data_IF_875275557399
#
_entry.id   IF_875275557399
#
_cell.length_a   1.000
_cell.length_b   1.000
_cell.length_c   1.000
_cell.angle_alpha   90.00
_cell.angle_beta   90.00
_cell.angle_gamma   90.00
#
_symmetry.space_group_name_H-M   'P 1'
#
loop_
_entity.id
_entity.type
_entity.pdbx_description
1 polymer ?
#
# COMPACT_ATOMS: atom_id res chain seq x y z
N UNK A 1 -44.98 -54.91 40.64
CA UNK A 1 -43.35 -55.33 39.95
C UNK A 1 -43.53 -54.46 38.39
N UNK A 2 -42.90 -52.96 38.54
CA UNK A 2 -43.08 -52.46 37.27
C UNK A 2 -41.48 -51.72 37.24
N UNK A 3 -40.70 -52.66 36.16
CA UNK A 3 -39.12 -51.97 35.98
C UNK A 3 -39.46 -50.67 35.19
N UNK A 4 -38.81 -49.56 35.41
CA UNK A 4 -38.71 -48.41 34.51
C UNK A 4 -37.35 -48.73 34.32
N UNK A 5 -37.17 -48.46 32.92
CA UNK A 5 -35.88 -48.35 31.99
C UNK A 5 -35.69 -46.73 31.33
N UNK A 6 -34.89 -45.88 31.95
CA UNK A 6 -34.38 -45.22 31.84
C UNK A 6 -33.26 -44.83 30.69
N UNK A 7 -34.01 -44.74 29.42
CA UNK A 7 -33.08 -44.74 28.38
C UNK A 7 -32.09 -42.92 28.46
N UNK A 8 -30.33 -42.95 28.29
CA UNK A 8 -29.94 -42.26 28.65
C UNK A 8 -29.82 -41.66 26.74
N UNK A 9 -30.58 -40.53 26.34
CA UNK A 9 -30.10 -40.15 24.90
C UNK A 9 -28.93 -39.35 25.24
N UNK A 10 -27.76 -40.20 25.06
CA UNK A 10 -26.30 -39.01 24.85
C UNK A 10 -26.10 -37.99 23.44
N UNK A 11 -26.35 -36.98 24.04
CA UNK A 11 -26.38 -35.63 22.65
C UNK A 11 -24.50 -35.30 22.53
N UNK A 12 -24.16 -36.03 21.41
CA UNK A 12 -22.98 -35.58 20.96
C UNK A 12 -23.24 -34.31 20.33
N UNK A 13 -22.69 -33.58 21.29
CA UNK A 13 -22.48 -32.38 20.56
C UNK A 13 -20.82 -32.34 19.66
N UNK A 14 -21.17 -32.42 18.64
CA UNK A 14 -19.76 -31.88 17.34
C UNK A 14 -19.39 -30.42 17.90
N UNK A 15 -18.65 -30.08 18.84
CA UNK A 15 -17.51 -29.21 18.11
C UNK A 15 -17.02 -29.26 17.03
N UNK A 16 -17.58 -28.00 16.43
CA UNK A 16 -16.86 -27.56 15.06
C UNK A 16 -15.48 -27.01 15.57
N UNK A 17 -14.32 -27.27 15.81
CA UNK A 17 -12.73 -26.24 15.92
C UNK A 17 -12.69 -26.04 14.45
N UNK A 18 -13.31 -24.39 14.89
CA UNK A 18 -12.53 -23.19 13.73
C UNK A 18 -11.26 -23.48 13.77
N UNK A 19 -10.22 -23.83 12.93
CA UNK A 19 -9.09 -23.93 13.31
C UNK A 19 -8.73 -22.01 12.59
N UNK A 20 -8.42 -21.49 13.48
CA UNK A 20 -7.76 -20.04 13.13
C UNK A 20 -6.53 -20.05 13.08
N UNK A 21 -6.65 -20.10 11.14
CA UNK A 21 -5.10 -20.43 10.95
C UNK A 21 -4.28 -19.18 11.25
N UNK A 22 -2.99 -19.30 11.89
CA UNK A 22 -2.39 -18.42 12.49
C UNK A 22 -1.21 -18.02 11.11
N UNK A 23 -1.91 -17.03 10.24
CA UNK A 23 -0.92 -16.74 9.16
C UNK A 23 -0.02 -16.22 9.76
N UNK A 24 1.37 -17.13 9.32
CA UNK A 24 2.84 -17.11 9.50
C UNK A 24 3.55 -15.90 8.55
N UNK A 25 3.05 -14.20 9.78
CA UNK A 25 3.52 -13.19 9.09
C UNK A 25 4.61 -12.78 9.05
N UNK A 26 6.16 -14.04 9.08
CA UNK A 26 7.28 -13.68 9.15
C UNK A 26 8.26 -13.52 8.47
N UNK A 27 7.40 -13.50 6.87
CA UNK A 27 8.41 -12.98 5.77
C UNK A 27 7.15 -12.45 4.60
N UNK A 28 8.06 -11.06 4.35
CA UNK A 28 7.16 -10.41 3.00
C UNK A 28 7.01 -11.04 1.96
N UNK A 29 5.70 -10.89 1.14
CA UNK A 29 5.75 -11.58 -0.13
C UNK A 29 5.25 -10.79 -1.34
N UNK A 30 6.28 -11.14 -1.98
CA UNK A 30 6.48 -10.37 -3.44
C UNK A 30 5.08 -9.55 -3.68
N UNK A 31 4.84 -8.30 -4.26
CA UNK A 31 3.67 -7.52 -4.54
C UNK A 31 4.30 -6.90 -5.88
N UNK A 32 3.71 -7.20 -6.87
CA UNK A 32 3.60 -6.24 -7.64
C UNK A 32 2.48 -5.43 -8.53
N UNK A 33 1.83 -4.68 -8.90
CA UNK A 33 1.15 -3.52 -9.12
C UNK A 33 1.01 -2.72 -10.54
N UNK A 34 -0.04 -2.33 -10.43
CA UNK A 34 -0.10 -1.25 -11.79
C UNK A 34 -0.83 0.29 -11.21
N UNK A 35 -0.44 1.20 -11.45
CA UNK A 35 -1.30 2.18 -11.12
C UNK A 35 -1.60 3.35 -12.17
N UNK A 36 -2.75 3.29 -12.45
CA UNK A 36 -3.04 4.09 -13.90
C UNK A 36 -3.80 5.18 -13.50
N UNK A 37 -3.98 6.45 -13.89
CA UNK A 37 -4.60 7.64 -13.60
C UNK A 37 -5.24 8.00 -14.75
N UNK A 38 -7.15 8.13 -14.64
CA UNK A 38 -7.67 8.05 -15.87
C UNK A 38 -7.69 7.16 -16.46
N UNK A 39 -7.19 5.88 -16.72
CA UNK A 39 -6.58 5.01 -17.64
C UNK A 39 -5.44 5.16 -18.21
N UNK A 40 -4.22 5.82 -17.82
CA UNK A 40 -3.46 6.51 -18.14
C UNK A 40 -2.19 5.72 -17.56
N UNK A 41 -1.15 5.20 -17.34
CA UNK A 41 -0.07 4.70 -16.49
C UNK A 41 0.76 6.10 -16.08
N UNK A 42 0.71 5.54 -14.87
CA UNK A 42 1.34 7.18 -13.98
C UNK A 42 2.75 6.38 -13.59
N UNK A 43 3.64 7.33 -14.06
CA UNK A 43 5.39 6.93 -14.07
C UNK A 43 5.75 7.80 -12.90
N UNK A 44 7.03 6.97 -12.22
CA UNK A 44 7.29 8.05 -11.13
C UNK A 44 6.49 8.34 -9.84
N UNK A 45 5.70 7.69 -9.68
CA UNK A 45 4.84 8.25 -8.34
C UNK A 45 5.14 7.25 -7.49
N UNK A 46 5.18 7.90 -6.10
CA UNK A 46 5.53 7.03 -4.75
C UNK A 46 4.29 6.54 -4.71
N UNK A 47 4.55 4.56 -4.27
CA UNK A 47 3.18 4.37 -3.36
C UNK A 47 3.76 3.69 -2.44
N UNK A 48 2.67 4.04 -1.10
CA UNK A 48 2.62 3.37 -0.13
C UNK A 48 1.71 2.77 0.88
N UNK A 49 2.38 1.59 1.01
CA UNK A 49 1.47 0.61 1.78
C UNK A 49 1.07 1.23 3.21
N UNK A 50 -0.16 1.72 3.92
CA UNK A 50 0.36 1.93 5.42
C UNK A 50 -0.36 0.62 5.99
N UNK A 51 -0.26 -0.40 6.37
CA UNK A 51 -0.36 -1.33 7.47
C UNK A 51 -2.13 -0.85 8.55
N UNK A 52 -2.54 -1.27 8.55
CA UNK A 52 -3.57 -1.88 9.25
C UNK A 52 -3.90 -2.80 10.17
N UNK A 53 -3.25 -2.94 11.29
CA UNK A 53 -3.29 -2.99 12.74
C UNK A 53 -1.85 -3.41 13.02
N UNK A 54 -1.50 -3.96 14.54
CA UNK A 54 -0.27 -3.79 14.91
C UNK A 54 0.84 -4.74 14.56
N UNK A 55 0.53 -5.60 13.82
CA UNK A 55 1.70 -6.95 13.57
C UNK A 55 2.23 -6.29 11.72
N UNK A 56 1.52 -5.62 11.09
CA UNK A 56 2.12 -5.39 9.71
C UNK A 56 2.89 -4.32 9.84
N UNK A 57 3.65 -4.06 8.99
CA UNK A 57 4.78 -3.00 8.20
C UNK A 57 4.19 -2.14 7.37
N UNK A 58 4.53 -1.06 7.03
CA UNK A 58 4.52 -0.45 5.97
C UNK A 58 5.56 -0.60 4.57
N UNK A 59 5.17 -0.90 3.79
CA UNK A 59 5.80 -0.69 2.23
C UNK A 59 5.52 0.25 1.11
N UNK A 60 6.44 0.50 0.18
CA UNK A 60 6.87 1.40 -0.47
C UNK A 60 7.24 0.90 -1.95
N UNK A 61 7.01 1.90 -2.82
CA UNK A 61 7.33 1.47 -4.06
C UNK A 61 7.48 2.57 -4.91
N UNK A 62 7.82 2.21 -6.19
CA UNK A 62 7.85 3.51 -6.81
C UNK A 62 7.51 3.37 -8.57
N UNK A 63 6.97 3.61 -9.40
CA UNK A 63 6.58 3.14 -10.36
C UNK A 63 7.12 3.78 -12.06
N UNK A 64 7.37 2.64 -12.24
CA UNK A 64 7.96 2.85 -13.54
C UNK A 64 7.53 3.33 -14.72
N UNK A 65 7.71 3.58 -16.48
CA UNK A 65 7.80 4.58 -17.09
C UNK A 65 5.87 3.51 -17.56
N UNK A 66 5.65 2.42 -17.11
CA UNK A 66 4.26 1.94 -17.73
C UNK A 66 3.34 1.86 -16.84
N UNK A 67 3.86 2.42 -15.47
CA UNK A 67 3.03 2.36 -14.63
C UNK A 67 3.05 1.36 -13.57
N UNK A 68 3.81 0.40 -13.33
CA UNK A 68 3.95 -0.84 -13.18
C UNK A 68 4.95 -0.76 -11.64
N UNK A 69 4.43 -1.17 -10.61
CA UNK A 69 5.47 -0.89 -9.40
C UNK A 69 5.68 -2.42 -8.63
N UNK A 70 6.81 -2.68 -7.60
CA UNK A 70 7.31 -3.77 -7.37
C UNK A 70 7.08 -2.82 -5.37
N UNK A 71 6.82 -3.47 -4.63
CA UNK A 71 6.72 -3.15 -2.78
C UNK A 71 7.83 -3.61 -2.30
N UNK A 72 8.44 -2.41 -1.44
CA UNK A 72 9.74 -2.67 -0.63
C UNK A 72 9.02 -2.25 0.78
N UNK A 73 9.58 -3.21 1.48
CA UNK A 73 10.00 -2.68 2.76
C UNK A 73 11.07 -2.87 3.69
N UNK A 74 12.55 -4.29 3.32
CA UNK A 74 13.21 -3.95 4.07
C UNK A 74 14.55 -4.07 2.88
N UNK A 75 14.34 -4.92 2.00
CA UNK A 75 15.25 -5.06 1.13
C UNK A 75 14.73 -5.03 -0.77
N UNK A 76 15.06 -4.25 -1.46
CA UNK A 76 14.34 -4.06 -2.91
C UNK A 76 13.96 -5.24 -3.29
N UNK A 77 12.42 -5.08 -3.55
CA UNK A 77 11.38 -5.47 -4.13
C UNK A 77 11.38 -7.02 -2.96
N UNK A 78 11.46 -6.92 -1.93
CA UNK A 78 11.08 -8.11 -1.32
C UNK A 78 9.33 -8.27 -1.04
N UNK A 79 8.43 -7.36 -1.41
CA UNK A 79 7.55 -7.05 -1.36
C UNK A 79 6.29 -6.40 0.34
N UNK A 80 5.44 -7.02 0.96
CA UNK A 80 5.05 -6.72 1.49
C UNK A 80 4.43 -8.08 2.87
N UNK A 81 4.35 -7.82 4.05
CA UNK A 81 3.44 -8.22 4.61
C UNK A 81 2.27 -8.92 4.57
N UNK A 82 1.64 -10.29 4.65
CA UNK A 82 0.34 -10.57 4.74
C UNK A 82 -0.42 -9.60 5.72
N UNK A 83 -1.67 -9.08 5.12
CA UNK A 83 -2.11 -8.08 5.52
C UNK A 83 -3.10 -7.37 4.97
N UNK A 84 -4.14 -6.66 5.54
CA UNK A 84 -4.41 -5.17 4.78
C UNK A 84 -3.70 -3.71 5.25
N UNK A 85 -4.07 -3.06 4.00
CA UNK A 85 -2.86 -1.87 3.75
C UNK A 85 -4.55 -0.49 3.30
N UNK A 86 -4.07 0.48 3.52
CA UNK A 86 -4.33 1.71 3.17
C UNK A 86 -3.38 2.04 2.38
N UNK A 87 -3.76 2.63 1.05
CA UNK A 87 -2.68 2.61 -0.04
C UNK A 87 -2.97 4.23 -0.44
N UNK A 88 -1.75 5.06 -0.16
CA UNK A 88 -1.10 6.25 -0.75
C UNK A 88 -0.26 6.22 -1.49
N UNK A 89 -0.80 7.47 -2.63
CA UNK A 89 -0.37 7.07 -3.68
C UNK A 89 0.04 8.84 -4.04
N UNK A 90 1.51 9.13 -4.39
CA UNK A 90 1.66 10.34 -4.50
C UNK A 90 2.89 11.14 -5.69
N UNK A 91 3.20 11.77 -6.37
CA UNK A 91 3.59 12.17 -7.06
C UNK A 91 4.44 12.67 -6.63
N UNK A 92 6.40 12.71 -6.58
CA UNK A 92 7.42 13.71 -6.24
C UNK A 92 8.11 13.74 -7.43
N UNK A 93 8.03 14.79 -8.05
CA UNK A 93 9.51 14.63 -9.21
C UNK A 93 10.58 14.93 -8.22
N UNK A 94 11.68 13.70 -9.22
CA UNK A 94 12.44 13.83 -8.66
C UNK A 94 13.41 14.82 -8.79
N UNK A 95 13.99 15.76 -7.57
CA UNK A 95 14.84 16.61 -7.64
C UNK A 95 15.74 16.16 -8.18
N UNK A 96 16.08 16.62 -9.64
CA UNK A 96 16.97 16.21 -10.42
C UNK A 96 18.49 16.34 -9.71
N UNK A 97 19.08 15.85 -8.93
CA UNK A 97 20.19 15.90 -8.20
C UNK A 97 21.11 15.65 -8.93
N UNK A 98 21.45 16.41 -9.85
CA UNK A 98 22.74 16.79 -11.05
C UNK A 98 22.81 18.41 -11.22
N UNK A 99 22.97 18.55 -10.33
CA UNK A 99 23.66 20.11 -10.18
C UNK A 99 24.45 19.85 -9.12
N UNK A 100 25.92 19.84 -9.54
CA UNK A 100 27.31 20.05 -8.82
C UNK A 100 27.19 21.26 -8.22
N UNK A 101 26.71 21.02 -6.89
CA UNK A 101 26.72 22.19 -5.89
C UNK A 101 27.32 23.44 -5.79
N UNK A 102 27.73 23.98 -6.59
CA UNK A 102 29.23 24.84 -6.46
C UNK A 102 28.72 25.83 -5.31
N UNK A 103 29.80 26.51 -4.94
CA UNK A 103 29.79 27.11 -3.43
C UNK A 103 28.95 28.49 -3.33
N UNK A 104 28.95 28.95 -5.14
CA UNK A 104 28.05 30.33 -5.46
C UNK A 104 26.93 29.74 -5.43
N UNK A 105 25.98 28.49 -5.18
CA UNK A 105 24.74 28.34 -5.57
C UNK A 105 24.29 28.63 -3.98
N UNK A 106 25.40 28.47 -3.02
CA UNK A 106 24.96 28.92 -1.58
C UNK A 106 24.34 30.27 -0.76
N UNK A 107 24.96 31.09 -2.02
CA UNK A 107 24.82 32.93 -1.31
C UNK A 107 23.60 33.09 -2.12
N UNK A 108 23.30 32.69 -2.65
CA UNK A 108 21.64 33.08 -3.55
C UNK A 108 20.79 32.09 -3.19
N UNK A 109 20.67 31.28 -2.27
CA UNK A 109 19.53 30.82 -1.43
C UNK A 109 19.00 31.43 -0.39
N UNK A 110 20.04 32.85 0.06
CA UNK A 110 19.33 33.43 1.28
C UNK A 110 18.82 34.75 0.69
N UNK A 111 18.37 34.81 -0.83
CA UNK A 111 17.42 36.00 -1.09
C UNK A 111 16.07 35.28 -1.41
N UNK A 112 15.53 34.77 -0.57
CA UNK A 112 13.88 34.80 -0.69
C UNK A 112 13.09 34.32 -1.45
N UNK A 113 13.52 33.62 -2.79
CA UNK A 113 12.67 33.17 -3.58
C UNK A 113 12.22 32.12 -3.30
N UNK A 114 10.68 32.16 -2.55
CA UNK A 114 9.77 30.87 -2.58
C UNK A 114 10.48 29.86 -3.85
N UNK A 115 10.67 28.37 -3.24
CA UNK A 115 10.72 27.22 -4.07
C UNK A 115 9.67 27.45 -5.06
N UNK A 116 9.54 27.69 -6.21
CA UNK A 116 8.54 27.37 -7.51
C UNK A 116 8.22 25.80 -7.30
N UNK A 117 6.90 25.50 -7.01
CA UNK A 117 6.42 24.50 -7.32
C UNK A 117 6.63 24.23 -8.74
N UNK A 118 7.57 23.48 -9.22
CA UNK A 118 7.23 22.83 -10.67
C UNK A 118 5.68 22.21 -10.69
N UNK A 119 5.27 22.50 -11.52
CA UNK A 119 4.17 21.88 -11.79
C UNK A 119 4.02 20.44 -12.09
N UNK A 120 4.16 19.23 -11.42
CA UNK A 120 4.20 17.70 -10.90
C UNK A 120 3.68 17.43 -12.90
N UNK A 121 3.75 16.60 -13.62
CA UNK A 121 4.17 15.78 -14.86
C UNK A 121 2.12 15.62 -14.67
N UNK A 122 2.12 14.64 -13.40
CA UNK A 122 0.64 14.09 -13.13
C UNK A 122 0.16 15.15 -11.99
N UNK A 123 -1.11 15.30 -12.04
CA UNK A 123 -1.66 15.49 -11.06
C UNK A 123 -3.12 14.64 -9.99
N UNK A 124 -2.02 14.13 -8.93
CA UNK A 124 -2.63 13.31 -8.50
C UNK A 124 -3.27 13.88 -7.78
N UNK A 125 -4.89 13.64 -7.38
CA UNK A 125 -5.77 14.33 -6.47
C UNK A 125 -5.44 14.16 -5.32
N UNK A 126 -5.30 15.15 -4.27
CA UNK A 126 -5.04 15.19 -2.87
C UNK A 126 -5.61 14.15 -2.05
N UNK A 127 -6.96 13.24 -2.04
CA UNK A 127 -7.31 12.29 -1.65
C UNK A 127 -6.71 11.29 -1.41
N UNK A 128 -5.88 10.68 -2.80
CA UNK A 128 -4.80 9.47 -2.71
C UNK A 128 -3.60 9.65 -2.33
N UNK A 129 -3.04 11.11 -1.90
CA UNK A 129 -1.89 11.63 -0.92
C UNK A 129 -1.98 11.77 0.09
N UNK A 130 -3.67 12.24 1.03
CA UNK A 130 -3.62 11.89 2.41
C UNK A 130 -3.86 10.78 3.06
N UNK A 131 -3.10 10.24 3.76
CA UNK A 131 -3.74 9.01 4.52
C UNK A 131 -5.25 8.58 5.53
N UNK A 132 -5.55 9.95 5.83
CA UNK A 132 -6.76 10.23 6.50
C UNK A 132 -7.86 10.44 4.85
N UNK A 133 -7.63 10.24 3.69
CA UNK A 133 -8.78 10.75 3.21
C UNK A 133 -8.58 9.53 2.03
N UNK A 134 -7.59 8.91 1.52
CA UNK A 134 -7.55 7.84 0.79
C UNK A 134 -8.91 6.65 0.87
N UNK A 135 -9.28 6.33 -0.17
CA UNK A 135 -10.15 5.25 -0.33
C UNK A 135 -9.88 3.91 -0.58
N UNK A 136 -8.02 4.08 -1.32
CA UNK A 136 -7.25 3.07 -1.67
C UNK A 136 -7.09 1.80 -0.85
N UNK A 137 -7.55 0.41 -0.82
CA UNK A 137 -7.13 -0.32 -0.01
C UNK A 137 -6.69 -1.56 -0.75
N UNK A 138 -5.96 -2.31 0.07
CA UNK A 138 -5.18 -3.87 -0.48
C UNK A 138 -4.71 -4.50 0.58
N UNK A 139 -5.22 -6.09 0.23
CA UNK A 139 -4.72 -7.42 0.82
C UNK A 139 -3.77 -7.61 -0.02
N UNK A 140 -2.78 -7.77 0.73
CA UNK A 140 -1.52 -9.14 0.60
C UNK A 140 -1.75 -10.53 1.89
N UNK A 141 -1.53 -11.15 0.72
CA UNK A 141 -1.62 -11.56 -0.73
C UNK A 141 -2.31 -11.28 -1.79
N UNK A 142 -2.27 -10.49 -2.86
CA UNK A 142 -3.46 -9.91 -3.53
C UNK A 142 -3.89 -11.33 -4.00
N UNK A 143 -4.99 -11.28 -4.56
CA UNK A 143 -5.97 -12.82 -5.02
C UNK A 143 -5.55 -13.01 -6.57
N UNK A 144 -4.93 -11.56 -6.84
CA UNK A 144 -4.86 -11.84 -8.40
C UNK A 144 -4.00 -10.50 -8.60
N UNK A 145 -3.73 -10.09 -10.75
CA UNK A 145 -3.06 -8.82 -10.52
C UNK A 145 -3.86 -7.42 -9.67
N UNK A 146 -2.96 -6.60 -8.83
CA UNK A 146 -3.17 -5.12 -8.13
C UNK A 146 -3.02 -4.51 -9.03
N UNK A 147 -4.21 -3.85 -9.47
CA UNK A 147 -4.43 -2.77 -10.07
C UNK A 147 -5.17 -1.35 -9.55
N UNK A 148 -4.55 -0.51 -9.38
CA UNK A 148 -5.09 0.47 -8.68
C UNK A 148 -5.29 1.72 -9.76
N UNK A 149 -6.32 2.02 -9.78
CA UNK A 149 -7.83 3.26 -10.90
C UNK A 149 -7.58 4.24 -9.99
N UNK A 150 -6.84 5.32 -10.35
CA UNK A 150 -7.08 6.57 -10.06
C UNK A 150 -7.77 7.72 -11.13
N UNK A 151 -8.75 8.46 -10.29
CA UNK A 151 -9.48 9.05 -11.12
C UNK A 151 -9.42 10.44 -10.85
N UNK A 152 -9.13 11.69 -11.77
CA UNK A 152 -8.54 12.79 -11.53
C UNK A 152 -10.00 13.82 -10.80
N UNK A 153 -11.26 13.16 -11.22
CA UNK A 153 -12.31 13.92 -11.03
C UNK A 153 -12.99 13.09 -9.97
N UNK A 154 -12.55 12.48 -8.79
CA UNK A 154 -13.41 11.87 -8.53
C UNK A 154 -13.35 12.68 -6.90
N UNK A 155 -14.95 12.52 -6.18
CA UNK A 155 -15.00 13.99 -5.54
C UNK A 155 -14.59 13.49 -3.95
#
# INVERSE_FOLDING_TARGET
MARCSWRLSALAVCGICVASGCSDNSKPVKVRGVITLDNQPVAGAVVTFLAQGSSGRDAHGWTRADGSFELTTFSPDDGAFAGEYKVVVYYNEPESSGGEITDEAKTMQAIGKKPQKKSAKYSIPAKYSDPAKTTLRATVPPSGKLTLNLQSNAP
#
